data_IF_131303371842
#
_entry.id   IF_131303371842
#
_cell.length_a   1.000
_cell.length_b   1.000
_cell.length_c   1.000
_cell.angle_alpha   90.00
_cell.angle_beta   90.00
_cell.angle_gamma   90.00
#
_symmetry.space_group_name_H-M   'P 1'
#
loop_
_entity.id
_entity.type
_entity.pdbx_description
1 polymer ?
#
# COMPACT_ATOMS: atom_id res chain seq x y z
N UNK A 1 14.19 3.69 2.68
CA UNK A 1 14.06 2.46 2.70
C UNK A 1 14.04 1.44 1.12
N UNK A 2 14.56 0.05 1.47
CA UNK A 2 14.52 -0.34 -0.09
C UNK A 2 13.36 -1.22 -0.92
N UNK A 3 12.72 -1.31 -1.47
CA UNK A 3 11.94 -1.41 -2.67
C UNK A 3 10.94 -2.70 -1.38
N UNK A 4 12.14 -3.89 -1.29
CA UNK A 4 11.23 -5.05 -0.07
C UNK A 4 11.08 -4.14 1.59
N UNK A 5 11.38 -3.28 1.81
CA UNK A 5 11.19 -2.54 2.59
C UNK A 5 10.01 -1.73 2.42
N UNK A 6 9.72 -1.38 1.56
CA UNK A 6 8.24 -0.20 0.88
C UNK A 6 7.38 -1.55 1.06
N UNK A 7 7.53 -2.24 0.33
CA UNK A 7 6.52 -3.91 0.20
C UNK A 7 5.90 -4.10 1.69
N UNK A 8 6.64 -4.50 2.71
CA UNK A 8 6.86 -4.87 3.73
C UNK A 8 5.84 -3.82 4.09
N UNK A 9 6.29 -2.36 4.39
CA UNK A 9 5.44 -1.81 5.21
C UNK A 9 3.99 -1.62 4.28
N UNK A 10 3.61 -1.59 3.26
CA UNK A 10 1.97 -1.86 2.59
C UNK A 10 1.58 -3.18 2.78
N UNK A 11 2.32 -4.35 3.47
CA UNK A 11 1.16 -5.05 3.57
C UNK A 11 1.11 -5.70 5.47
N UNK A 12 2.44 -4.61 6.07
CA UNK A 12 1.87 -3.95 7.80
C UNK A 12 0.54 -3.39 7.39
N UNK A 13 0.86 -2.51 6.75
CA UNK A 13 -0.73 -1.58 7.05
C UNK A 13 -2.03 -1.97 6.65
N UNK A 14 -1.61 -3.17 5.70
CA UNK A 14 -3.18 -3.75 5.45
C UNK A 14 -3.30 -4.29 6.14
N UNK A 15 -2.31 -5.87 6.66
CA UNK A 15 -2.69 -6.41 7.70
C UNK A 15 -3.32 -5.60 8.91
N UNK A 16 -2.88 -4.33 9.36
CA UNK A 16 -4.28 -3.52 10.31
C UNK A 16 -5.49 -3.27 10.15
N UNK A 17 -5.64 -2.74 8.87
CA UNK A 17 -6.89 -2.58 8.27
C UNK A 17 -7.74 -3.65 8.00
N UNK A 18 -7.00 -4.59 7.21
CA UNK A 18 -7.75 -6.06 6.99
C UNK A 18 -7.36 -7.36 7.97
N UNK A 19 -7.48 -7.26 9.32
CA UNK A 19 -6.49 -8.43 10.02
C UNK A 19 -7.17 -9.71 9.59
N UNK A 20 -8.41 -10.28 9.67
CA UNK A 20 -8.90 -11.34 8.68
C UNK A 20 -8.02 -11.91 7.34
N UNK A 21 -7.66 -10.56 6.36
CA UNK A 21 -7.14 -10.85 5.30
C UNK A 21 -5.87 -11.91 5.49
N UNK A 22 -5.44 -12.50 4.71
CA UNK A 22 -4.28 -13.68 4.41
C UNK A 22 -3.04 -12.80 3.69
N UNK A 23 -2.30 -12.55 4.45
CA UNK A 23 -1.57 -11.26 3.07
C UNK A 23 -0.25 -12.18 2.59
N UNK A 24 -0.35 -13.68 3.09
CA UNK A 24 1.49 -14.74 3.16
C UNK A 24 1.17 -15.15 1.38
N UNK A 25 0.39 -14.78 0.87
CA UNK A 25 -0.32 -15.35 -0.39
C UNK A 25 -0.27 -13.99 -1.57
N UNK A 26 0.04 -12.87 -1.61
CA UNK A 26 -0.32 -11.69 -1.95
C UNK A 26 0.56 -11.61 -2.87
N UNK A 27 -0.07 -11.63 -4.27
CA UNK A 27 0.61 -11.47 -5.56
C UNK A 27 1.06 -10.00 -5.92
N UNK A 28 2.50 -9.62 -5.63
CA UNK A 28 2.85 -8.35 -6.14
C UNK A 28 2.17 -7.50 -7.46
N UNK A 29 1.93 -8.53 -8.34
CA UNK A 29 1.68 -8.02 -10.00
C UNK A 29 0.33 -8.00 -10.06
N UNK A 30 -0.14 -8.45 -8.82
CA UNK A 30 -1.90 -8.66 -8.98
C UNK A 30 -2.58 -7.20 -8.54
N UNK A 31 -3.33 -6.72 -8.98
CA UNK A 31 -4.66 -5.85 -7.95
C UNK A 31 -4.88 -6.28 -6.88
N UNK A 32 -4.49 -5.64 -5.75
CA UNK A 32 -4.89 -5.78 -4.49
C UNK A 32 -6.54 -6.31 -4.48
N UNK A 33 -7.60 -5.51 -5.25
CA UNK A 33 -8.95 -5.32 -5.05
C UNK A 33 -9.44 -7.20 -5.52
N UNK A 34 -8.57 -7.62 -6.79
CA UNK A 34 -8.87 -9.18 -7.13
C UNK A 34 -8.16 -9.86 -6.61
N UNK A 35 -7.37 -9.64 -5.57
CA UNK A 35 -7.39 -10.94 -4.66
C UNK A 35 -7.72 -10.71 -3.35
N UNK A 36 -7.79 -9.17 -2.82
CA UNK A 36 -8.41 -9.04 -1.12
C UNK A 36 -9.24 -8.38 -1.42
N UNK A 37 -10.25 -8.67 -0.41
CA UNK A 37 -11.40 -7.97 -0.39
C UNK A 37 -11.32 -6.57 0.29
N UNK A 38 -10.90 -5.58 -0.36
CA UNK A 38 -10.67 -4.45 -0.32
C UNK A 38 -11.99 -3.66 -0.72
N UNK A 39 -11.92 -2.49 -0.28
CA UNK A 39 -13.15 -1.43 -0.60
C UNK A 39 -12.23 0.00 -0.69
N UNK A 40 -12.86 0.92 -1.31
CA UNK A 40 -12.60 2.19 -0.92
C UNK A 40 -12.14 3.09 0.12
N UNK A 41 -13.29 2.45 1.14
CA UNK A 41 -12.68 3.04 2.36
C UNK A 41 -11.30 2.80 2.65
N UNK A 42 -10.91 0.91 2.65
CA UNK A 42 -9.94 -0.03 3.15
C UNK A 42 -8.40 1.02 2.17
N UNK A 43 -9.11 1.59 1.36
CA UNK A 43 -7.74 2.14 0.66
C UNK A 43 -7.16 3.42 0.90
N UNK A 44 -8.85 4.06 1.13
CA UNK A 44 -7.97 5.53 1.94
C UNK A 44 -7.49 5.15 3.41
N UNK A 45 -7.56 3.97 4.27
CA UNK A 45 -6.98 3.82 5.10
C UNK A 45 -5.69 3.51 5.24
N UNK A 46 -5.50 3.12 3.67
CA UNK A 46 -3.77 2.98 3.71
C UNK A 46 -3.61 4.62 3.42
N UNK A 47 -3.95 5.00 2.62
CA UNK A 47 -3.48 6.66 2.47
C UNK A 47 -2.93 7.01 3.65
N UNK A 48 -4.26 6.89 4.83
CA UNK A 48 -3.90 7.62 6.13
C UNK A 48 -3.11 7.30 7.04
N UNK A 49 -2.79 5.66 7.04
CA UNK A 49 -1.71 5.21 7.46
C UNK A 49 -0.23 5.64 6.86
N UNK A 50 -0.25 5.68 5.59
CA UNK A 50 0.98 6.15 4.99
C UNK A 50 1.45 7.61 5.32
N UNK A 51 0.35 8.66 5.18
CA UNK A 51 0.54 9.69 5.74
C UNK A 51 0.81 9.73 7.50
N UNK A 52 0.55 9.14 8.22
CA UNK A 52 0.74 8.87 9.49
C UNK A 52 2.07 8.11 9.84
N UNK A 53 2.59 7.59 9.43
CA UNK A 53 3.20 6.31 9.61
C UNK A 53 4.62 7.00 8.77
N UNK A 54 4.54 7.85 7.79
CA UNK A 54 5.95 7.70 7.25
C UNK A 54 5.50 9.49 6.39
N UNK A 55 4.77 10.07 6.82
CA UNK A 55 4.76 11.65 6.14
C UNK A 55 4.10 11.61 4.80
N UNK A 56 3.85 10.16 4.22
CA UNK A 56 3.67 10.49 2.75
C UNK A 56 2.22 10.88 2.54
N UNK A 57 1.97 11.85 1.53
CA UNK A 57 0.81 12.78 1.18
C UNK A 57 0.55 12.05 -0.67
N UNK A 58 -0.74 10.90 -0.28
CA UNK A 58 -1.24 10.64 -1.76
C UNK A 58 -2.09 11.33 -2.11
N UNK A 59 -2.32 12.27 -3.08
CA UNK A 59 -3.30 13.00 -3.68
C UNK A 59 -4.43 11.89 -4.20
N UNK A 60 -5.58 12.60 -4.13
CA UNK A 60 -6.96 11.61 -4.79
C UNK A 60 -6.49 10.41 -6.25
N UNK A 61 -6.56 12.20 -6.97
CA UNK A 61 -5.64 11.80 -8.42
C UNK A 61 -4.80 10.67 -8.45
N UNK A 62 -4.09 10.33 -7.27
CA UNK A 62 -2.88 9.27 -7.75
C UNK A 62 -3.16 7.69 -6.69
N UNK A 63 -4.66 7.60 -6.54
CA UNK A 63 -5.05 6.87 -5.84
C UNK A 63 -4.93 5.53 -6.48
N UNK A 64 -5.36 5.40 -7.43
CA UNK A 64 -4.61 4.52 -8.59
C UNK A 64 -3.46 4.10 -9.08
N UNK A 65 -2.45 4.00 -8.22
CA UNK A 65 -0.63 3.90 -8.50
C UNK A 65 -1.23 2.71 -7.12
N UNK A 66 -2.24 2.97 -5.89
CA UNK A 66 -1.98 1.82 -5.24
C UNK A 66 -2.19 0.73 -5.43
N UNK A 67 -2.87 0.22 -6.87
CA UNK A 67 -3.78 -0.79 -6.85
C UNK A 67 -2.91 -2.04 -6.50
N UNK A 68 -1.51 -2.15 -7.01
CA UNK A 68 -1.28 -3.70 -6.95
C UNK A 68 0.07 -2.78 -5.80
N UNK A 69 1.02 -4.28 -5.48
CA UNK A 69 2.21 -4.26 -4.22
C UNK A 69 3.05 -3.26 -5.37
N UNK A 70 3.04 -3.96 -6.58
CA UNK A 70 4.61 -3.24 -7.77
C UNK A 70 4.33 -2.20 -8.14
N UNK A 71 3.10 -1.23 -8.05
CA UNK A 71 2.81 0.08 -8.15
C UNK A 71 2.68 0.73 -6.99
N UNK A 72 2.37 0.01 -5.65
CA UNK A 72 2.40 0.82 -4.48
C UNK A 72 4.04 0.98 -4.58
N UNK A 73 5.06 0.42 -4.59
CA UNK A 73 6.34 0.21 -4.30
C UNK A 73 6.91 1.60 -5.65
N UNK A 74 6.61 1.31 -6.29
CA UNK A 74 6.99 2.19 -7.35
C UNK A 74 6.84 3.52 -7.42
N UNK A 75 5.26 4.02 -6.64
CA UNK A 75 5.02 5.12 -6.42
C UNK A 75 5.78 5.53 -4.92
N UNK A 76 5.67 4.35 -4.29
CA UNK A 76 6.74 5.15 -2.76
C UNK A 76 8.03 5.14 -2.81
N UNK A 77 8.41 4.34 -4.02
CA UNK A 77 10.07 4.07 -3.84
C UNK A 77 10.96 6.15 -3.64
N UNK A 78 10.16 6.60 -4.88
CA UNK A 78 10.73 8.15 -4.38
C UNK A 78 10.85 8.93 -3.53
N UNK A 79 9.55 8.56 -2.86
CA UNK A 79 9.15 9.41 -1.90
C UNK A 79 9.54 9.07 -0.42
N UNK A 80 9.94 7.92 -0.24
CA UNK A 80 10.67 6.89 1.22
C UNK A 80 12.04 7.25 0.70
N UNK A 81 12.85 6.89 0.24
CA UNK A 81 14.09 6.93 -0.31
C UNK A 81 14.68 8.24 -0.97
N UNK A 82 14.02 9.20 -0.88
CA UNK A 82 14.67 10.70 -0.82
C UNK A 82 14.64 11.34 0.11
N UNK A 83 14.86 10.55 1.42
CA UNK A 83 14.80 11.26 2.61
C UNK A 83 16.40 11.32 3.16
#
# INVERSE_FOLDING_TARGET
>A
MTNEQIRQAVLQIISVIAPDEDLTHVKSDVPLRDQLELDSMDFLDIVMELRKRYSVEVPEADYGQLASLDSCVAYLAPKLTAK
#
